data_IF_375389695162
#
_entry.id   IF_375389695162
#
_cell.length_a   1.000
_cell.length_b   1.000
_cell.length_c   1.000
_cell.angle_alpha   90.00
_cell.angle_beta   90.00
_cell.angle_gamma   90.00
#
_symmetry.space_group_name_H-M   'P 1'
#
loop_
_entity.id
_entity.type
_entity.pdbx_description
1 polymer ?
#
# COMPACT_ATOMS: atom_id res chain seq x y z
N UNK A 1 3.40 -5.38 -1.29
CA UNK A 1 2.09 -4.81 -0.70
C UNK A 1 1.50 -3.87 0.04
N UNK A 2 2.61 -4.24 1.23
CA UNK A 2 2.83 -2.66 2.07
C UNK A 2 2.67 -1.03 1.36
N UNK A 3 4.03 -1.21 -0.05
CA UNK A 3 3.89 0.11 -0.74
C UNK A 3 2.70 0.58 -1.42
N UNK A 4 2.00 -0.79 -1.76
CA UNK A 4 0.91 -0.44 -2.86
C UNK A 4 -0.56 -0.10 -1.43
N UNK A 5 -0.46 -0.39 -0.09
CA UNK A 5 -1.57 -0.28 0.60
C UNK A 5 -1.51 1.12 1.31
N UNK A 6 -0.16 2.14 1.50
CA UNK A 6 -0.04 2.94 1.98
C UNK A 6 -0.08 4.53 1.22
N UNK A 7 -0.49 4.34 -0.24
CA UNK A 7 -0.63 5.36 -0.87
C UNK A 7 -2.62 5.64 -0.62
N UNK A 8 -2.64 4.12 -0.94
CA UNK A 8 -3.85 3.94 -0.37
C UNK A 8 -4.90 4.10 0.59
N UNK A 9 -3.84 3.96 2.29
CA UNK A 9 -4.39 4.82 3.48
C UNK A 9 -4.45 5.97 3.10
N UNK A 10 -3.44 6.62 2.80
CA UNK A 10 -3.01 8.41 3.14
C UNK A 10 -4.08 8.64 1.76
N UNK A 11 -4.91 8.32 1.00
CA UNK A 11 -6.13 8.72 -0.07
C UNK A 11 -7.02 8.82 0.59
N UNK A 12 -7.92 7.48 1.60
CA UNK A 12 -8.52 7.26 2.43
C UNK A 12 -8.58 8.48 3.47
N UNK A 13 -7.50 8.74 4.41
CA UNK A 13 -7.15 9.26 5.59
C UNK A 13 -7.17 11.11 5.40
N UNK A 14 -6.98 11.58 4.75
CA UNK A 14 -7.51 12.39 3.75
C UNK A 14 -8.13 12.97 3.57
N UNK A 15 -9.19 11.86 3.32
CA UNK A 15 -10.30 12.45 2.72
C UNK A 15 -11.55 12.21 3.91
N UNK A 16 -11.40 11.67 5.27
CA UNK A 16 -12.13 11.74 6.46
C UNK A 16 -11.84 12.85 6.90
N UNK A 17 -11.03 13.88 6.09
CA UNK A 17 -10.77 15.34 7.38
C UNK A 17 -11.71 16.33 6.26
N UNK A 18 -12.68 17.51 6.50
CA UNK A 18 -12.91 18.32 5.68
C UNK A 18 -12.32 18.97 4.74
N UNK A 19 -12.40 19.85 3.35
CA UNK A 19 -11.43 19.87 2.63
C UNK A 19 -10.70 21.08 2.70
N UNK A 20 -11.31 22.01 3.54
CA UNK A 20 -10.89 22.87 4.14
C UNK A 20 -9.53 22.93 5.01
N UNK A 21 -9.35 21.79 5.76
CA UNK A 21 -8.27 21.75 6.97
C UNK A 21 -7.60 20.19 6.47
N UNK A 22 -7.15 19.73 5.31
CA UNK A 22 -6.89 18.93 4.80
C UNK A 22 -5.09 19.36 4.78
N UNK A 23 -5.03 20.45 4.90
CA UNK A 23 -3.66 20.52 4.94
C UNK A 23 -2.39 20.21 5.92
N UNK A 24 -2.54 20.10 7.24
CA UNK A 24 -2.27 19.60 8.02
C UNK A 24 -1.99 18.51 8.16
N UNK A 25 -3.04 17.74 8.03
CA UNK A 25 -3.31 15.72 7.84
C UNK A 25 -2.40 15.79 6.89
N UNK A 26 -2.19 16.24 5.35
CA UNK A 26 -1.49 16.00 4.11
C UNK A 26 -0.12 16.23 4.49
N UNK A 27 0.52 17.43 5.17
CA UNK A 27 1.70 17.59 5.59
C UNK A 27 2.60 16.57 6.68
N UNK A 28 1.61 16.23 7.84
CA UNK A 28 1.83 15.30 8.30
C UNK A 28 1.81 13.63 7.86
N UNK A 29 1.19 13.15 6.64
CA UNK A 29 1.16 11.77 5.84
C UNK A 29 2.48 12.16 5.30
N UNK A 30 3.09 13.22 4.57
CA UNK A 30 3.91 13.24 3.64
C UNK A 30 5.25 13.18 4.57
N UNK A 31 5.03 13.39 5.51
CA UNK A 31 6.17 13.48 6.34
C UNK A 31 6.70 12.23 6.80
N UNK A 32 5.65 11.57 6.99
CA UNK A 32 5.45 9.75 7.42
C UNK A 32 6.02 9.24 5.52
N UNK A 33 5.23 9.38 4.48
CA UNK A 33 6.14 9.20 3.72
C UNK A 33 7.34 9.06 2.81
N UNK A 34 8.02 10.00 3.63
CA UNK A 34 9.62 10.91 3.21
C UNK A 34 9.99 9.33 4.25
N UNK A 35 9.64 9.31 5.60
CA UNK A 35 10.64 8.34 6.53
C UNK A 35 10.34 6.92 5.88
N UNK A 36 9.42 6.37 5.15
CA UNK A 36 9.21 5.11 4.77
C UNK A 36 10.17 5.24 2.79
N UNK A 37 10.52 5.95 2.40
CA UNK A 37 11.47 6.63 0.85
C UNK A 37 12.58 6.31 1.75
N UNK A 38 13.25 6.52 3.45
CA UNK A 38 14.35 7.14 3.72
C UNK A 38 15.08 5.47 4.48
N UNK A 39 14.23 4.95 4.78
CA UNK A 39 14.47 3.01 5.77
C UNK A 39 15.24 2.53 4.48
N UNK A 40 14.76 2.13 3.29
CA UNK A 40 15.37 1.41 2.64
C UNK A 40 16.60 1.68 2.25
N UNK A 41 16.58 3.09 2.29
CA UNK A 41 18.02 3.72 1.52
C UNK A 41 19.13 3.85 2.62
N UNK A 42 18.91 4.30 3.61
CA UNK A 42 19.63 4.07 4.86
C UNK A 42 19.84 2.76 4.83
N UNK A 43 19.35 1.47 4.83
CA UNK A 43 19.68 0.39 4.67
C UNK A 43 20.65 -0.06 3.35
N UNK A 44 20.46 0.13 2.70
CA UNK A 44 21.53 0.18 1.54
C UNK A 44 22.50 0.39 1.66
N UNK A 45 22.60 1.94 2.47
CA UNK A 45 24.42 2.51 2.72
C UNK A 45 24.96 1.64 3.55
N UNK A 46 24.54 0.82 4.33
CA UNK A 46 25.04 0.34 5.10
C UNK A 46 26.11 -1.12 4.63
N UNK A 47 27.40 -0.76 5.52
CA UNK A 47 29.14 -1.72 4.51
C UNK A 47 28.47 -3.11 4.88
N UNK A 48 27.42 -3.33 5.75
CA UNK A 48 26.85 -5.19 6.16
C UNK A 48 26.15 -5.24 5.00
N UNK A 49 25.51 -4.64 4.48
CA UNK A 49 24.32 -4.66 3.07
C UNK A 49 24.79 -5.48 2.15
N UNK A 50 26.39 -5.16 1.61
CA UNK A 50 27.01 -5.68 0.68
C UNK A 50 28.13 -6.89 1.16
N UNK A 51 27.98 -7.49 2.32
CA UNK A 51 28.51 -9.15 2.60
C UNK A 51 27.91 -10.13 2.26
N UNK A 52 28.83 -10.71 1.36
CA UNK A 52 28.15 -12.48 0.82
C UNK A 52 27.30 -13.05 1.51
N UNK A 53 25.94 -13.05 0.90
CA UNK A 53 24.83 -13.66 1.17
C UNK A 53 24.86 -14.59 -0.19
N UNK A 54 24.03 -15.85 0.13
CA UNK A 54 23.92 -16.94 -0.66
C UNK A 54 22.53 -16.44 -1.72
N UNK A 55 22.04 -15.71 -1.41
CA UNK A 55 20.67 -15.17 -2.35
C UNK A 55 21.02 -13.65 -2.23
N UNK A 56 20.28 -12.77 -3.40
CA UNK A 56 20.82 -11.73 -3.74
C UNK A 56 19.64 -10.65 -2.95
N UNK A 57 19.52 -10.75 -1.28
CA UNK A 57 18.89 -9.68 -0.97
C UNK A 57 18.84 -8.19 -1.05
N UNK A 58 19.99 -7.91 -1.69
CA UNK A 58 20.64 -6.09 -1.33
C UNK A 58 19.63 -5.83 -3.10
N UNK A 59 19.63 -6.94 -3.89
CA UNK A 59 18.78 -5.87 -5.57
C UNK A 59 17.92 -5.80 -4.53
N UNK A 60 16.95 -7.27 -4.47
CA UNK A 60 15.54 -6.61 -4.02
C UNK A 60 15.61 -5.64 -2.71
N UNK A 61 16.24 -5.41 -1.81
CA UNK A 61 16.08 -4.04 -1.22
C UNK A 61 16.35 -2.73 -2.32
N UNK A 62 16.95 -2.50 -3.11
CA UNK A 62 17.33 -1.60 -4.09
C UNK A 62 15.97 -1.55 -4.77
N UNK A 63 14.90 -2.48 -5.33
CA UNK A 63 13.86 -2.58 -6.22
C UNK A 63 13.10 -2.11 -4.66
N UNK A 64 13.09 -2.78 -3.68
CA UNK A 64 11.62 -1.80 -2.74
C UNK A 64 12.13 -0.33 -2.57
N UNK A 65 13.63 0.06 -2.75
CA UNK A 65 13.64 1.34 -2.84
C UNK A 65 13.15 2.02 -3.62
N UNK A 66 13.06 1.48 -5.49
CA UNK A 66 12.52 2.60 -6.23
C UNK A 66 10.92 2.15 -6.08
N UNK A 67 10.82 1.35 -5.47
CA UNK A 67 8.96 1.21 -5.16
C UNK A 67 8.54 2.28 -4.15
N UNK A 68 9.24 2.53 -3.32
CA UNK A 68 9.09 3.19 -2.13
C UNK A 68 8.67 4.53 -2.67
N UNK A 69 9.59 4.92 -3.71
CA UNK A 69 9.47 6.43 -4.91
C UNK A 69 8.67 6.48 -5.44
N UNK A 70 8.18 5.33 -5.93
CA UNK A 70 6.79 4.92 -6.68
C UNK A 70 5.28 5.49 -5.96
N UNK A 71 5.91 5.07 -4.52
CA UNK A 71 5.17 4.74 -3.62
C UNK A 71 5.00 6.33 -2.96
N UNK A 72 5.86 6.81 -2.83
CA UNK A 72 5.82 8.15 -2.46
C UNK A 72 5.00 9.28 -3.07
N UNK A 73 5.12 9.25 -5.01
CA UNK A 73 4.43 9.52 -5.60
C UNK A 73 3.06 9.48 -5.88
N UNK A 74 3.19 8.25 -5.60
CA UNK A 74 1.38 7.90 -5.95
C UNK A 74 0.59 8.53 -4.24
N UNK A 75 1.03 8.15 -3.33
CA UNK A 75 0.53 9.34 -2.05
C UNK A 75 0.33 10.60 -1.86
N UNK A 76 1.04 11.15 -2.75
CA UNK A 76 0.89 12.91 -3.29
C UNK A 76 0.07 13.07 -3.92
N UNK A 77 0.39 12.28 -5.47
CA UNK A 77 -1.02 12.49 -6.15
C UNK A 77 -2.24 12.35 -6.33
N UNK A 78 -2.84 10.92 -4.96
CA UNK A 78 -3.85 10.58 -4.44
C UNK A 78 -4.57 11.61 -3.38
N UNK A 79 -3.60 12.32 -2.28
CA UNK A 79 -3.53 13.14 -1.55
C UNK A 79 -4.33 14.40 -1.99
N UNK A 80 -3.48 15.49 -3.00
CA UNK A 80 -3.36 16.44 -3.60
C UNK A 80 -4.68 16.29 -4.43
N UNK A 81 -5.67 15.26 -5.32
CA UNK A 81 -6.26 15.40 -6.59
C UNK A 81 -7.33 14.99 -6.07
N UNK A 82 -8.62 15.88 -6.12
CA UNK A 82 -10.12 15.54 -5.73
C UNK A 82 -11.22 16.08 -6.85
N UNK A 83 -11.66 15.81 -8.00
CA UNK A 83 -11.54 14.06 -7.43
C UNK A 83 -10.24 13.35 -8.28
N UNK A 84 -9.74 12.19 -8.02
CA UNK A 84 -8.69 11.63 -8.89
C UNK A 84 -8.59 11.39 -10.26
N UNK A 85 -8.47 11.48 -11.17
CA UNK A 85 -8.24 11.27 -12.54
C UNK A 85 -8.24 9.70 -12.80
N UNK A 86 -8.74 9.43 -13.79
CA UNK A 86 -8.88 7.78 -14.38
C UNK A 86 -7.52 7.35 -14.24
N UNK A 87 -6.77 8.13 -15.40
CA UNK A 87 -5.44 7.52 -15.65
C UNK A 87 -4.74 7.25 -14.64
N UNK A 88 -4.70 8.03 -13.39
CA UNK A 88 -3.86 7.85 -12.23
C UNK A 88 -4.44 6.93 -11.27
N UNK A 89 -5.81 6.71 -11.45
CA UNK A 89 -6.39 5.26 -11.03
C UNK A 89 -5.68 4.04 -11.51
N UNK A 90 -5.89 3.96 -12.68
CA UNK A 90 -5.16 2.51 -13.46
C UNK A 90 -3.78 2.49 -13.17
N UNK A 91 -3.10 3.52 -13.34
CA UNK A 91 -1.55 3.58 -13.46
C UNK A 91 -1.39 2.34 -11.74
N UNK A 92 -2.21 3.21 -10.60
CA UNK A 92 -1.80 2.80 -9.17
C UNK A 92 -2.38 1.71 -9.11
N UNK A 93 -3.54 0.91 -10.15
CA UNK A 93 -3.58 -0.53 -9.93
C UNK A 93 -2.77 -1.54 -10.49
N UNK A 94 -2.34 -0.75 -11.61
CA UNK A 94 -1.04 -1.65 -12.24
C UNK A 94 0.40 -1.93 -11.23
N UNK A 95 0.74 -0.88 -10.35
CA UNK A 95 1.62 -0.68 -9.37
C UNK A 95 1.76 -1.35 -8.38
N UNK A 96 0.08 -1.67 -8.15
CA UNK A 96 -0.36 -2.67 -7.09
C UNK A 96 0.13 -4.20 -7.54
N UNK A 97 -0.13 -4.54 -8.76
CA UNK A 97 0.02 -5.96 -9.50
C UNK A 97 1.63 -5.64 -8.70
N UNK A 98 2.41 -4.73 -9.50
CA UNK A 98 3.61 -5.20 -9.98
C UNK A 98 4.25 -5.25 -8.21
N UNK A 99 3.67 -4.55 -7.06
CA UNK A 99 3.77 -4.50 -6.04
C UNK A 99 3.80 -6.21 -5.54
N UNK A 100 2.89 -6.91 -5.80
CA UNK A 100 2.37 -8.38 -5.39
C UNK A 100 3.64 -9.15 -6.12
N UNK A 101 3.69 -9.02 -7.46
CA UNK A 101 5.02 -9.75 -7.74
C UNK A 101 6.21 -9.39 -7.10
N UNK A 102 6.50 -7.95 -6.51
CA UNK A 102 7.70 -7.69 -5.52
C UNK A 102 7.87 -8.42 -4.08
N UNK A 103 6.40 -8.84 -3.54
CA UNK A 103 6.15 -9.22 -2.54
C UNK A 103 6.27 -10.96 -2.69
N UNK A 104 5.95 -11.53 -3.41
CA UNK A 104 6.08 -12.80 -3.59
C UNK A 104 7.63 -12.78 -4.21
N UNK A 105 7.90 -12.10 -4.58
CA UNK A 105 10.02 -12.23 -4.77
C UNK A 105 10.63 -12.26 -3.75
N UNK A 106 9.80 -11.80 -2.95
CA UNK A 106 10.74 -11.48 -1.89
C UNK A 106 10.54 -12.30 -0.78
N UNK A 107 9.62 -13.07 -0.85
CA UNK A 107 9.16 -13.96 0.07
C UNK A 107 9.79 -15.14 -0.36
N UNK A 108 9.66 -15.49 -1.60
CA UNK A 108 10.42 -16.60 -1.99
C UNK A 108 12.00 -16.44 -1.89
N UNK A 109 12.76 -15.61 -1.84
CA UNK A 109 14.12 -15.44 -1.76
C UNK A 109 14.49 -15.11 -0.16
N UNK A 110 13.75 -14.94 0.18
CA UNK A 110 13.58 -14.83 2.14
C UNK A 110 13.94 -16.80 2.35
N UNK A 111 13.29 -17.68 1.58
CA UNK A 111 13.04 -18.83 2.05
C UNK A 111 14.30 -19.56 2.25
N UNK A 112 15.53 -19.33 0.99
CA UNK A 112 16.10 -19.66 0.62
C UNK A 112 17.71 -18.60 2.04
N UNK A 113 17.26 -18.02 2.04
CA UNK A 113 18.10 -16.78 3.06
C UNK A 113 18.78 -16.93 4.49
N UNK A 114 18.47 -17.82 5.15
CA UNK A 114 18.82 -18.49 6.28
C UNK A 114 19.82 -17.90 7.06
N UNK A 115 20.95 -18.63 6.23
CA UNK A 115 22.16 -17.69 6.65
C UNK A 115 22.60 -16.70 6.24
N UNK A 116 22.04 -15.61 5.79
CA UNK A 116 22.08 -14.31 5.77
C UNK A 116 21.49 -13.39 6.95
N UNK A 117 21.26 -13.92 8.37
CA UNK A 117 20.87 -13.06 9.58
C UNK A 117 22.43 -12.91 10.29
N UNK A 118 23.42 -13.44 10.03
CA UNK A 118 24.72 -13.42 10.33
C UNK A 118 25.77 -12.52 9.72
N UNK A 119 25.13 -12.48 8.33
CA UNK A 119 26.53 -12.05 7.70
C UNK A 119 25.53 -10.18 6.82
N UNK A 120 24.41 -10.12 7.01
CA UNK A 120 23.79 -9.02 6.44
C UNK A 120 22.72 -8.96 7.85
N UNK A 121 22.86 -8.94 8.94
CA UNK A 121 21.59 -8.70 9.65
C UNK A 121 20.39 -7.67 9.53
N UNK A 122 20.71 -6.58 9.28
CA UNK A 122 20.10 -5.52 9.12
C UNK A 122 19.36 -5.44 7.62
N UNK A 123 20.06 -5.79 6.75
CA UNK A 123 19.34 -5.69 5.22
C UNK A 123 18.24 -7.05 5.38
N UNK A 124 18.35 -8.03 5.96
CA UNK A 124 17.81 -9.44 6.40
C UNK A 124 16.41 -9.35 6.92
N UNK A 125 16.78 -8.51 8.10
CA UNK A 125 15.93 -8.52 9.12
C UNK A 125 14.53 -7.26 8.39
N UNK A 126 15.34 -5.95 7.83
CA UNK A 126 14.51 -5.31 7.19
C UNK A 126 13.36 -5.90 5.50
N UNK A 127 14.31 -6.88 5.06
CA UNK A 127 13.48 -7.62 3.98
C UNK A 127 12.30 -8.69 4.72
N UNK A 128 12.82 -9.32 5.99
CA UNK A 128 11.82 -10.07 6.47
C UNK A 128 10.54 -9.16 7.11
N UNK A 129 11.26 -8.41 7.84
CA UNK A 129 9.30 -7.60 8.37
C UNK A 129 8.92 -6.84 6.95
N UNK A 130 9.25 -6.59 6.52
CA UNK A 130 8.55 -5.69 5.05
C UNK A 130 8.13 -6.89 4.40
N UNK A 131 8.24 -7.83 3.82
CA UNK A 131 7.93 -9.18 4.00
C UNK A 131 6.84 -9.92 4.23
N UNK A 132 6.63 -9.88 5.29
CA UNK A 132 5.77 -10.47 6.69
C UNK A 132 4.56 -9.67 6.62
N UNK A 133 4.70 -7.94 6.44
CA UNK A 133 3.59 -7.25 6.27
C UNK A 133 3.33 -7.30 5.09
N UNK A 134 4.09 -7.04 4.28
CA UNK A 134 3.36 -7.43 2.67
C UNK A 134 2.45 -8.54 2.69
N UNK A 135 2.85 -9.79 2.94
CA UNK A 135 2.22 -10.69 2.44
C UNK A 135 0.78 -10.74 3.11
N UNK A 136 1.09 -10.26 4.92
CA UNK A 136 -0.45 -9.70 4.89
C UNK A 136 -1.51 -8.57 4.58
N UNK A 137 -0.75 -7.45 4.21
CA UNK A 137 -1.60 -6.93 2.94
C UNK A 137 -2.02 -7.65 1.80
N UNK A 138 -1.09 -8.30 0.91
CA UNK A 138 -1.62 -9.12 0.18
C UNK A 138 -2.83 -10.07 0.70
N UNK A 139 -2.64 -11.09 1.59
CA UNK A 139 -4.42 -11.71 2.19
C UNK A 139 -5.21 -10.66 1.76
N UNK A 140 -5.37 -9.88 2.58
CA UNK A 140 -6.19 -8.36 2.79
C UNK A 140 -6.72 -8.36 1.39
N UNK A 141 -5.47 -7.82 0.52
CA UNK A 141 -5.83 -7.07 -1.00
C UNK A 141 -6.41 -7.74 -1.42
N UNK A 142 -6.48 -9.39 -1.52
CA UNK A 142 -7.26 -10.50 -1.76
C UNK A 142 -8.63 -10.58 -1.88
N UNK A 143 -8.84 -10.57 -0.38
CA UNK A 143 -10.13 -10.89 0.74
C UNK A 143 -10.74 -9.59 -0.35
N UNK A 144 -10.21 -8.53 -0.31
CA UNK A 144 -11.39 -7.00 -0.06
C UNK A 144 -11.48 -7.17 -2.10
N UNK A 145 -10.29 -7.81 -2.94
CA UNK A 145 -10.60 -7.52 -4.30
C UNK A 145 -11.84 -8.74 -4.89
N UNK A 146 -12.02 -9.90 -4.05
CA UNK A 146 -13.39 -10.88 -4.07
C UNK A 146 -14.22 -10.41 -3.89
N UNK A 147 -15.02 -9.87 -2.52
CA UNK A 147 -15.97 -8.99 -2.29
C UNK A 147 -16.04 -7.89 -3.07
N UNK A 148 -15.07 -7.06 -4.03
CA UNK A 148 -15.44 -6.33 -5.16
C UNK A 148 -15.69 -7.41 -6.43
N UNK A 149 -15.43 -8.38 -6.99
CA UNK A 149 -15.85 -9.03 -7.81
C UNK A 149 -17.19 -9.55 -7.37
N UNK A 150 -17.48 -9.57 -6.34
CA UNK A 150 -18.74 -10.21 -5.78
C UNK A 150 -19.72 -9.20 -6.14
N UNK A 151 -19.43 -7.66 -5.74
CA UNK A 151 -20.27 -6.75 -5.79
C UNK A 151 -20.56 -6.28 -7.54
N UNK A 152 -19.29 -6.52 -8.57
CA UNK A 152 -19.49 -6.32 -9.89
C UNK A 152 -20.64 -7.37 -10.50
N UNK A 153 -20.52 -8.17 -10.10
CA UNK A 153 -21.23 -10.01 -10.76
C UNK A 153 -23.25 -9.34 -9.95
N UNK A 154 -22.90 -8.72 -8.68
CA UNK A 154 -24.32 -9.06 -7.86
C UNK A 154 -24.46 -7.38 -7.36
N UNK A 155 -24.85 -6.69 -8.17
CA UNK A 155 -25.06 -5.10 -8.07
C UNK A 155 -26.18 -5.10 -6.71
N UNK A 156 -25.49 -3.79 -6.09
CA UNK A 156 -26.88 -3.90 -4.61
C UNK A 156 -26.38 -4.80 -3.44
N UNK A 157 -25.71 -5.17 -3.32
CA UNK A 157 -25.21 -5.71 -2.31
C UNK A 157 -24.13 -5.10 -1.02
N UNK A 158 -23.50 -4.16 -1.64
CA UNK A 158 -22.82 -2.83 -1.14
C UNK A 158 -23.58 -1.84 -1.23
N UNK A 159 -23.75 -0.61 0.01
CA UNK A 159 -24.09 0.48 -0.38
C UNK A 159 -23.67 1.02 -1.22
N UNK A 160 -24.03 1.62 -2.79
CA UNK A 160 -23.57 2.99 -3.86
C UNK A 160 -24.25 4.18 -3.23
N UNK A 161 -23.45 4.88 -2.49
CA UNK A 161 -24.00 6.55 -2.53
C UNK A 161 -24.46 7.32 -3.62
N UNK A 162 -23.40 6.65 -4.68
CA UNK A 162 -23.64 7.67 -6.00
C UNK A 162 -25.32 7.29 -6.99
N UNK A 163 -25.18 5.69 -7.13
CA UNK A 163 -26.39 5.37 -7.24
C UNK A 163 -27.93 5.27 -6.39
N UNK A 164 -27.74 5.63 -5.50
CA UNK A 164 -28.61 5.57 -4.56
C UNK A 164 -29.13 4.44 -4.07
N UNK A 165 -27.79 2.91 -3.98
CA UNK A 165 -28.85 1.61 -4.60
C UNK A 165 -27.91 0.94 -3.28
N UNK A 166 -28.58 -0.11 -3.05
CA UNK A 166 -27.70 -1.46 -2.09
C UNK A 166 -28.00 -0.88 -0.50
N UNK A 167 -27.63 -1.82 -0.03
CA UNK A 167 -27.86 -1.86 1.65
C UNK A 167 -26.71 -1.38 2.26
N UNK A 168 -27.22 -0.40 3.29
CA UNK A 168 -26.56 0.52 4.24
C UNK A 168 -26.26 -0.63 5.20
N UNK A 169 -25.17 -1.30 5.86
CA UNK A 169 -24.63 -2.16 6.83
C UNK A 169 -24.90 -1.30 7.97
N UNK A 170 -24.57 -0.18 8.31
CA UNK A 170 -24.24 0.83 9.25
C UNK A 170 -25.63 1.17 10.08
N UNK A 171 -25.60 1.70 11.13
CA UNK A 171 -26.85 2.40 12.11
C UNK A 171 -27.18 3.69 11.34
N UNK A 172 -28.64 3.83 11.26
CA UNK A 172 -29.45 4.94 10.42
C UNK A 172 -28.70 5.88 10.68
N UNK A 173 -27.71 6.42 11.58
CA UNK A 173 -27.40 8.00 12.16
C UNK A 173 -26.45 8.68 11.18
N UNK A 174 -25.99 7.34 10.66
CA UNK A 174 -24.83 7.63 9.17
C UNK A 174 -25.26 7.42 7.71
N UNK A 175 -26.11 7.44 7.89
CA UNK A 175 -26.64 7.06 6.36
C UNK A 175 -27.94 7.51 6.34
N UNK A 176 -28.38 9.20 6.46
CA UNK A 176 -29.85 9.31 6.37
C UNK A 176 -30.47 10.33 5.26
N UNK A 177 -29.50 9.80 3.67
CA UNK A 177 -29.63 10.39 2.64
C UNK A 177 -30.43 9.28 1.49
N UNK A 178 -30.23 7.81 1.96
CA UNK A 178 -30.31 6.60 1.09
C UNK A 178 -31.59 5.94 1.20
N UNK A 179 -32.52 6.82 2.00
CA UNK A 179 -33.94 6.10 2.07
C UNK A 179 -35.05 6.97 2.05
N UNK A 180 -34.83 7.60 1.31
CA UNK A 180 -36.53 8.52 0.02
C UNK A 180 -36.36 8.34 -1.13
N UNK A 181 -36.85 6.78 -1.53
CA UNK A 181 -37.77 6.73 -2.38
C UNK A 181 -38.41 5.74 -1.66
#
# INVERSE_FOLDING_TARGET
>A
MWLYCWPHAVFHTVRLFPRYDRKAIIVFLMLLTVGLVFVPLWIITRPSSTNYCEVDLFSACVLTAVFSFISAGFALCLAARDPVPNLIRTIFHIFGAANALLTLASLALLRGATSCDQTTPELYLFMQITTIIGMVLLVLTVILALFWIYEERHPGTVLDMRRQTGFCHEAYTTCPCVWHV
#
